data_IF_470439256857
#
_entry.id   IF_470439256857
#
_cell.length_a   1.000
_cell.length_b   1.000
_cell.length_c   1.000
_cell.angle_alpha   90.00
_cell.angle_beta   90.00
_cell.angle_gamma   90.00
#
_symmetry.space_group_name_H-M   'P 1'
#
loop_
_entity.id
_entity.type
_entity.pdbx_description
1 polymer ?
#
# COMPACT_ATOMS: atom_id res chain seq x y z
N UNK A 1 12.24 23.01 26.98
CA UNK A 1 12.48 21.60 25.99
C UNK A 1 12.07 22.49 24.58
N UNK A 2 12.75 22.67 23.53
CA UNK A 2 12.50 22.32 22.26
C UNK A 2 11.79 21.17 21.64
N UNK A 3 10.51 21.03 21.80
CA UNK A 3 10.54 19.62 21.01
C UNK A 3 10.33 20.11 19.25
N UNK A 4 11.60 19.66 19.02
CA UNK A 4 11.59 19.45 17.15
C UNK A 4 10.66 18.90 16.86
N UNK A 5 9.75 19.43 16.31
CA UNK A 5 8.82 18.59 15.84
C UNK A 5 9.15 18.78 14.57
N UNK A 6 8.87 17.49 13.68
CA UNK A 6 9.82 17.37 11.91
C UNK A 6 8.50 17.92 11.46
N UNK A 7 9.41 19.11 10.63
CA UNK A 7 8.38 19.46 9.09
C UNK A 7 8.35 18.57 8.21
N UNK A 8 7.03 17.98 8.08
CA UNK A 8 6.25 16.84 6.96
C UNK A 8 6.29 17.54 6.25
N UNK A 9 6.27 18.85 5.95
CA UNK A 9 5.79 19.30 4.79
C UNK A 9 7.48 19.57 4.00
N UNK A 10 8.41 20.27 4.38
CA UNK A 10 9.58 20.71 3.92
C UNK A 10 9.89 19.42 3.51
N UNK A 11 9.96 18.29 4.53
CA UNK A 11 10.67 17.20 4.06
C UNK A 11 9.84 16.28 3.01
N UNK A 12 8.79 16.17 3.11
CA UNK A 12 8.09 16.12 1.47
C UNK A 12 8.45 16.87 0.31
N UNK A 13 8.31 17.97 0.21
CA UNK A 13 9.38 18.32 -0.52
C UNK A 13 10.51 18.46 -1.15
N UNK A 14 11.28 18.05 -0.18
CA UNK A 14 12.85 17.97 -0.31
C UNK A 14 12.73 16.40 -1.48
N UNK A 15 12.25 15.51 -0.56
CA UNK A 15 12.09 14.03 -0.97
C UNK A 15 11.53 13.68 -1.93
N UNK A 16 10.56 14.96 -2.73
CA UNK A 16 9.90 14.37 -3.95
C UNK A 16 10.52 15.04 -4.88
N UNK A 17 11.39 16.05 -4.85
CA UNK A 17 12.12 16.65 -5.70
C UNK A 17 13.50 16.55 -5.83
N UNK A 18 14.27 15.54 -4.83
CA UNK A 18 15.40 15.19 -4.74
C UNK A 18 15.29 13.45 -4.74
N UNK A 19 15.83 13.21 -5.70
CA UNK A 19 16.07 11.78 -5.60
C UNK A 19 16.94 11.26 -4.76
N UNK A 20 17.95 11.80 -4.53
CA UNK A 20 19.08 11.21 -3.81
C UNK A 20 18.58 11.19 -1.86
N UNK A 21 18.27 12.68 -1.77
CA UNK A 21 17.29 12.67 -0.49
C UNK A 21 16.63 11.80 -0.03
N UNK A 22 15.41 11.31 -0.88
CA UNK A 22 14.80 10.21 -0.92
C UNK A 22 15.03 8.89 -0.49
N UNK A 23 16.02 8.62 -1.42
CA UNK A 23 16.54 7.08 -1.09
C UNK A 23 17.67 7.28 -0.16
N UNK A 24 18.12 8.54 0.46
CA UNK A 24 18.75 8.15 1.67
C UNK A 24 17.69 8.05 2.83
N UNK A 25 16.56 9.16 2.87
CA UNK A 25 15.50 8.92 3.83
C UNK A 25 14.81 7.25 3.76
N UNK A 26 14.81 6.37 2.48
CA UNK A 26 14.52 5.35 2.36
C UNK A 26 15.29 4.73 3.18
N UNK A 27 16.43 4.17 2.79
CA UNK A 27 17.79 3.72 3.32
C UNK A 27 17.35 3.82 5.19
N UNK A 28 17.39 4.97 5.63
CA UNK A 28 17.30 4.98 6.96
C UNK A 28 16.10 4.73 7.86
N UNK A 29 15.14 4.81 7.12
CA UNK A 29 13.50 4.19 7.71
C UNK A 29 13.11 2.84 7.22
N UNK A 30 13.40 2.22 6.32
CA UNK A 30 12.96 0.76 5.86
C UNK A 30 13.66 -0.37 6.40
N UNK A 31 14.85 -0.21 7.08
CA UNK A 31 14.96 -1.29 8.11
C UNK A 31 14.35 -1.30 9.30
N UNK A 32 13.84 -0.24 9.78
CA UNK A 32 12.98 -0.22 11.00
C UNK A 32 11.90 -0.36 10.85
N UNK A 33 11.21 0.46 10.06
CA UNK A 33 9.68 0.10 9.47
C UNK A 33 10.13 -1.68 9.05
N UNK A 34 10.61 -2.38 8.80
CA UNK A 34 10.41 -4.34 8.30
C UNK A 34 10.75 -4.67 9.91
N UNK A 35 11.53 -4.06 10.75
CA UNK A 35 11.95 -4.99 12.17
C UNK A 35 10.50 -4.77 12.91
N UNK A 36 9.67 -3.39 12.90
CA UNK A 36 8.76 -3.12 13.64
C UNK A 36 7.88 -4.21 13.07
N UNK A 37 7.33 -4.37 11.99
CA UNK A 37 6.35 -5.35 11.21
C UNK A 37 6.64 -6.73 11.20
N UNK A 38 8.02 -7.13 11.12
CA UNK A 38 8.32 -8.49 11.70
C UNK A 38 7.76 -8.69 13.24
N UNK A 39 7.92 -8.03 13.98
CA UNK A 39 7.69 -8.07 15.29
C UNK A 39 6.01 -8.05 15.61
N UNK A 40 5.65 -7.54 15.02
CA UNK A 40 3.92 -7.37 15.17
C UNK A 40 3.66 -8.51 14.64
N UNK A 41 4.21 -8.83 13.17
CA UNK A 41 3.44 -10.44 12.63
C UNK A 41 3.86 -11.60 13.49
N UNK A 42 4.81 -11.30 14.21
CA UNK A 42 5.11 -12.44 15.27
C UNK A 42 4.30 -12.89 16.23
N UNK A 43 3.66 -11.57 16.64
CA UNK A 43 2.70 -11.40 17.66
C UNK A 43 1.45 -11.73 17.41
N UNK A 44 1.01 -11.62 16.01
CA UNK A 44 -0.01 -12.07 15.22
C UNK A 44 -0.29 -13.36 14.60
N UNK A 45 0.71 -14.40 14.81
CA UNK A 45 1.17 -15.54 14.07
C UNK A 45 0.04 -16.56 14.38
N UNK A 46 -1.25 -16.42 15.61
CA UNK A 46 -2.64 -17.51 15.90
C UNK A 46 -3.16 -16.65 15.50
N UNK A 47 -3.50 -15.00 14.68
CA UNK A 47 -4.46 -14.55 13.47
C UNK A 47 -4.44 -15.57 12.91
N UNK A 48 -6.16 -15.93 12.21
CA UNK A 48 -6.70 -16.27 11.06
C UNK A 48 -6.10 -15.97 10.07
N UNK A 49 -6.28 -14.23 9.98
CA UNK A 49 -5.92 -13.06 8.82
C UNK A 49 -5.02 -11.90 9.80
N UNK A 50 -4.24 -11.63 8.75
CA UNK A 50 -3.53 -10.61 8.98
C UNK A 50 -3.27 -9.93 8.05
N UNK A 51 -3.65 -8.54 7.86
CA UNK A 51 -4.07 -7.78 6.98
C UNK A 51 -2.84 -6.72 6.99
N UNK A 52 -1.64 -6.54 5.91
CA UNK A 52 -0.45 -5.93 5.56
C UNK A 52 -0.84 -4.61 5.08
N UNK A 53 -0.94 -3.17 4.95
CA UNK A 53 -1.49 -2.07 4.28
C UNK A 53 -0.36 -1.41 4.37
N UNK A 54 0.62 -1.69 2.49
CA UNK A 54 1.49 -1.36 2.47
C UNK A 54 1.42 -0.18 1.33
N UNK A 55 1.94 0.79 1.31
CA UNK A 55 1.15 1.94 0.06
C UNK A 55 2.34 1.44 -1.15
N UNK A 56 3.40 1.63 -0.64
CA UNK A 56 4.53 1.22 -1.98
C UNK A 56 4.94 -0.39 -1.67
N UNK A 57 4.33 -1.45 -1.82
CA UNK A 57 4.50 -2.62 -1.53
C UNK A 57 5.31 -3.51 -2.28
N UNK A 58 4.80 -3.08 -4.27
CA UNK A 58 5.84 -3.28 -5.25
C UNK A 58 6.98 -2.78 -5.25
N UNK A 59 6.97 -1.41 -5.38
CA UNK A 59 8.32 -0.66 -4.93
C UNK A 59 9.56 -0.90 -3.93
N UNK A 60 9.02 -1.43 -2.91
CA UNK A 60 9.98 -1.81 -2.08
C UNK A 60 10.45 -3.47 -1.85
N UNK A 61 10.01 -4.11 -2.98
CA UNK A 61 9.96 -5.27 -2.60
C UNK A 61 9.47 -6.49 -1.76
N UNK A 62 8.31 -6.18 -1.12
CA UNK A 62 8.16 -6.53 0.13
C UNK A 62 6.75 -7.28 0.14
N UNK A 63 6.46 -8.08 -1.23
CA UNK A 63 5.22 -9.18 -1.51
C UNK A 63 5.56 -10.27 -1.20
N UNK A 64 7.34 -10.67 -0.89
CA UNK A 64 7.22 -12.03 -0.39
C UNK A 64 6.95 -12.11 1.82
N UNK A 65 6.55 -11.14 2.06
CA UNK A 65 6.08 -10.84 2.98
C UNK A 65 4.51 -11.20 3.25
N UNK A 66 3.65 -11.49 2.30
CA UNK A 66 2.11 -11.63 2.20
C UNK A 66 2.12 -13.27 1.28
N UNK A 67 0.89 -14.00 1.55
CA UNK A 67 0.62 -15.11 1.28
C UNK A 67 -0.65 -14.91 0.15
N UNK A 68 -1.01 -13.46 -0.24
CA UNK A 68 -1.82 -12.81 -1.19
C UNK A 68 -1.37 -11.63 -1.19
N UNK A 69 -1.60 -10.78 -2.29
CA UNK A 69 -1.62 -9.38 -2.79
C UNK A 69 -2.78 -8.83 -3.24
N UNK A 70 -3.35 -8.00 -2.50
CA UNK A 70 -4.79 -7.08 -3.09
C UNK A 70 -4.08 -5.36 -3.12
N UNK A 71 -4.48 -5.86 -4.73
CA UNK A 71 -4.31 -3.94 -5.45
C UNK A 71 -5.42 -3.38 -5.19
N UNK A 72 -5.38 -2.38 -4.31
CA UNK A 72 -6.81 -0.74 -4.74
C UNK A 72 -6.66 -0.03 -5.51
N UNK A 73 -7.31 -0.81 -6.64
CA UNK A 73 -7.48 0.40 -7.73
C UNK A 73 -8.75 0.69 -8.20
N UNK A 74 -8.15 2.06 -8.60
CA UNK A 74 -9.06 2.94 -9.36
C UNK A 74 -8.20 3.92 -10.60
N UNK A 75 -8.98 5.08 -11.34
CA UNK A 75 -9.02 5.76 -12.64
C UNK A 75 -7.51 6.27 -12.21
N UNK A 76 -6.77 6.43 -12.67
CA UNK A 76 -5.15 7.67 -12.63
C UNK A 76 -6.76 9.01 -12.02
N UNK A 77 -6.99 9.64 -13.21
CA UNK A 77 -7.77 10.55 -12.91
C UNK A 77 -8.33 10.91 -11.42
N UNK A 78 -8.96 9.96 -11.00
CA UNK A 78 -9.49 9.47 -9.50
C UNK A 78 -8.34 9.47 -8.73
N UNK A 79 -7.40 9.12 -9.03
CA UNK A 79 -6.35 9.23 -8.15
C UNK A 79 -5.61 10.40 -7.71
N UNK A 80 -5.68 10.82 -9.19
CA UNK A 80 -5.34 12.72 -9.24
C UNK A 80 -5.80 13.51 -8.12
N UNK A 81 -7.14 13.43 -8.13
CA UNK A 81 -8.44 14.13 -7.66
C UNK A 81 -8.16 13.84 -5.87
N UNK A 82 -8.55 13.05 -5.92
CA UNK A 82 -8.40 12.35 -4.57
C UNK A 82 -6.97 13.17 -4.04
N UNK A 83 -5.80 12.37 -4.39
CA UNK A 83 -4.72 13.08 -3.74
C UNK A 83 -4.86 14.40 -3.40
N UNK A 84 -4.86 15.41 -4.63
CA UNK A 84 -4.95 16.62 -4.89
C UNK A 84 -5.56 17.42 -3.44
N UNK A 85 -7.06 17.07 -3.48
CA UNK A 85 -8.45 17.02 -2.29
C UNK A 85 -7.41 16.89 -1.21
N UNK A 86 -6.71 15.56 -0.66
CA UNK A 86 -6.80 15.16 0.78
C UNK A 86 -5.10 15.66 1.07
N UNK A 87 -4.36 16.20 0.23
CA UNK A 87 -3.10 16.80 0.79
C UNK A 87 -3.26 18.25 0.06
N UNK A 88 -4.21 18.68 -0.41
CA UNK A 88 -4.43 20.20 -1.06
C UNK A 88 -2.62 20.47 -2.09
N UNK A 89 -2.29 19.51 -2.63
CA UNK A 89 -1.27 19.91 -3.55
C UNK A 89 -1.89 20.48 -4.92
N UNK A 90 -1.07 20.69 -5.49
CA UNK A 90 -0.69 21.54 -7.01
C UNK A 90 -0.94 19.99 -7.99
N UNK A 91 -1.83 19.91 -9.15
CA UNK A 91 -1.60 19.29 -9.85
C UNK A 91 -0.32 18.56 -10.55
N UNK A 92 0.40 19.81 -10.33
CA UNK A 92 1.59 19.04 -10.88
C UNK A 92 2.36 18.39 -9.51
N UNK A 93 2.24 18.69 -8.61
CA UNK A 93 2.87 18.04 -7.17
C UNK A 93 2.85 16.69 -7.06
N UNK A 94 0.85 16.55 -7.58
CA UNK A 94 0.07 15.46 -7.42
C UNK A 94 0.51 14.07 -8.58
N UNK A 95 0.92 14.68 -9.74
CA UNK A 95 1.73 14.04 -11.07
C UNK A 95 2.67 13.51 -10.54
N UNK A 96 3.87 14.39 -10.18
CA UNK A 96 5.00 14.21 -9.47
C UNK A 96 4.51 13.13 -8.49
N UNK A 97 4.30 13.21 -7.84
CA UNK A 97 3.98 12.06 -6.47
C UNK A 97 3.41 10.26 -7.20
N UNK A 98 2.49 10.58 -8.03
CA UNK A 98 2.11 9.06 -8.95
C UNK A 98 2.82 8.85 -10.00
N UNK A 99 4.08 9.61 -10.60
CA UNK A 99 5.00 9.46 -11.72
C UNK A 99 6.55 8.52 -10.32
N UNK A 100 6.27 8.49 -9.25
CA UNK A 100 7.23 8.19 -8.53
C UNK A 100 6.80 6.79 -7.91
N UNK A 101 5.69 6.09 -8.61
CA UNK A 101 5.45 5.22 -7.95
C UNK A 101 5.66 4.04 -9.64
N UNK A 102 5.28 2.84 -8.63
CA UNK A 102 5.06 1.76 -10.28
C UNK A 102 3.96 2.39 -10.88
N UNK A 103 3.69 2.08 -12.47
CA UNK A 103 2.41 2.17 -13.02
C UNK A 103 1.44 1.22 -12.74
N UNK A 104 0.07 1.22 -12.88
CA UNK A 104 -1.17 0.70 -11.83
C UNK A 104 -1.19 -0.68 -12.98
N UNK A 105 -0.83 -0.83 -14.20
CA UNK A 105 -0.99 -1.84 -14.84
C UNK A 105 0.30 -2.83 -14.52
N UNK A 106 1.29 -2.42 -14.64
CA UNK A 106 2.28 -3.30 -13.78
C UNK A 106 1.79 -3.94 -12.38
N UNK A 107 1.15 -3.30 -11.92
CA UNK A 107 0.82 -3.44 -10.25
C UNK A 107 -0.07 -4.43 -10.40
N UNK A 108 -1.13 -4.48 -11.29
CA UNK A 108 -2.29 -5.54 -11.58
C UNK A 108 -2.03 -6.46 -12.31
N UNK A 109 -0.90 -6.32 -12.65
CA UNK A 109 -0.22 -7.98 -13.36
C UNK A 109 0.54 -8.62 -12.54
N UNK A 110 1.07 -8.51 -11.24
CA UNK A 110 1.73 -9.12 -10.24
C UNK A 110 0.66 -8.50 -8.77
N UNK A 111 -0.43 -8.66 -8.61
CA UNK A 111 -1.38 -8.77 -7.67
C UNK A 111 -2.10 -9.90 -7.82
N UNK A 112 -2.34 -10.92 -6.84
CA UNK A 112 -3.10 -11.86 -7.20
C UNK A 112 -4.86 -11.83 -6.73
N UNK A 113 -5.48 -10.63 -6.43
CA UNK A 113 -6.31 -9.96 -6.37
C UNK A 113 -6.90 -8.56 -6.41
N UNK A 114 -7.55 -7.99 -6.83
CA UNK A 114 -8.18 -6.89 -7.56
C UNK A 114 -9.07 -6.12 -6.62
N UNK A 115 -9.50 -5.35 -5.45
CA UNK A 115 -10.28 -4.29 -5.38
C UNK A 115 -10.80 -3.19 -6.19
N UNK A 116 -11.53 -3.11 -6.70
CA UNK A 116 -12.31 -1.88 -7.29
C UNK A 116 -12.64 -0.77 -6.61
N UNK A 117 -12.07 0.63 -6.55
CA UNK A 117 -11.96 1.49 -5.47
C UNK A 117 -12.69 2.55 -6.44
N UNK A 118 -13.01 2.61 -7.90
CA UNK A 118 -13.86 3.33 -8.84
C UNK A 118 -15.11 3.76 -8.46
N UNK A 119 -15.88 3.23 -7.58
CA UNK A 119 -17.30 3.30 -7.00
C UNK A 119 -17.40 4.44 -5.75
N UNK A 120 -18.39 4.28 -5.27
CA UNK A 120 -18.17 4.60 -3.94
C UNK A 120 -17.72 3.67 -2.64
N UNK A 121 -17.48 4.33 -1.42
CA UNK A 121 -17.52 3.66 -0.57
C UNK A 121 -18.14 2.78 0.10
N UNK A 122 -19.73 2.17 -0.16
CA UNK A 122 -20.25 1.87 -0.13
C UNK A 122 -19.88 -0.06 -1.19
N UNK A 123 -19.62 0.64 -2.08
CA UNK A 123 -20.01 -0.09 -3.32
C UNK A 123 -18.30 -1.48 -2.82
N UNK A 124 -17.51 -0.22 -2.51
CA UNK A 124 -16.14 -0.34 -2.40
C UNK A 124 -16.14 -1.71 -1.07
N UNK A 125 -17.03 -1.36 -0.11
CA UNK A 125 -17.05 -2.65 0.60
C UNK A 125 -17.85 -3.77 0.98
N UNK A 126 -18.78 -3.50 0.17
CA UNK A 126 -18.73 -4.48 -0.75
C UNK A 126 -18.23 -5.63 -1.48
N UNK A 127 -17.41 -4.82 -1.97
CA UNK A 127 -16.03 -5.77 -2.90
C UNK A 127 -15.15 -6.46 -2.26
N UNK A 128 -15.05 -5.72 -0.60
CA UNK A 128 -13.77 -6.03 -0.41
C UNK A 128 -14.45 -7.29 0.77
N UNK A 129 -15.74 -7.09 1.16
CA UNK A 129 -16.55 -8.80 1.90
C UNK A 129 -16.78 -9.61 0.98
N UNK A 130 -16.80 -9.50 -0.02
CA UNK A 130 -16.94 -10.28 -1.22
C UNK A 130 -15.42 -11.10 -1.23
N UNK A 131 -14.29 -10.24 -2.01
CA UNK A 131 -13.35 -10.69 -1.88
C UNK A 131 -12.73 -11.88 -0.62
N UNK A 132 -12.85 -11.09 0.43
CA UNK A 132 -12.77 -11.97 1.93
C UNK A 132 -13.28 -12.95 1.74
N UNK A 133 -14.56 -13.29 1.39
CA UNK A 133 -14.89 -14.75 1.39
C UNK A 133 -14.34 -15.38 0.61
N UNK A 134 -14.16 -15.04 -0.36
CA UNK A 134 -13.60 -15.77 -1.36
C UNK A 134 -12.23 -16.27 -1.42
N UNK A 135 -11.49 -15.36 -1.00
CA UNK A 135 -10.18 -15.55 -0.37
C UNK A 135 -10.33 -16.88 0.19
N UNK A 136 -10.96 -16.76 2.06
CA UNK A 136 -11.20 -18.01 3.11
C UNK A 136 -12.02 -19.21 2.36
N UNK A 137 -12.82 -19.19 1.27
CA UNK A 137 -13.51 -20.17 0.84
C UNK A 137 -12.03 -21.22 0.10
N UNK A 138 -11.36 -20.59 -0.86
CA UNK A 138 -10.19 -20.97 -1.69
C UNK A 138 -9.44 -21.66 -0.76
N UNK A 139 -8.73 -20.75 0.21
CA UNK A 139 -7.18 -21.25 1.29
C UNK A 139 -8.13 -22.64 1.87
N UNK A 140 -9.52 -22.97 2.67
CA UNK A 140 -9.86 -24.11 3.39
C UNK A 140 -9.75 -25.27 2.00
N UNK A 141 -10.03 -24.71 0.83
CA UNK A 141 -9.91 -25.79 -0.09
C UNK A 141 -8.76 -26.61 -0.59
N UNK A 142 -7.77 -25.53 -0.16
CA UNK A 142 -6.40 -26.00 -0.45
C UNK A 142 -5.68 -26.51 0.66
N UNK A 143 -6.56 -26.29 1.92
CA UNK A 143 -5.85 -27.46 2.80
C UNK A 143 -6.78 -28.62 3.33
N UNK A 144 -7.46 -29.11 2.13
CA UNK A 144 -8.11 -30.21 2.49
C UNK A 144 -6.90 -31.38 1.56
N UNK A 145 -6.38 -32.40 2.63
CA UNK A 145 -6.06 -33.73 1.39
C UNK A 145 -6.53 -33.91 0.95
N UNK A 146 -6.31 -34.64 -0.82
CA UNK A 146 -6.64 -35.68 -1.68
C UNK A 146 -7.25 -36.76 -0.49
N UNK A 147 -8.49 -36.98 -0.89
CA UNK A 147 -9.19 -38.38 -0.69
C UNK A 147 -8.36 -39.53 -1.19
#
# INVERSE_FOLDING_TARGET
QHTEQLDRTALGRLVFSDASARSWLEQLIHPIVQTRMSADLDQLSKAPIVVLMIPLLFEVGLTGLCSEVWLVDCEESQQLERLMLRNGLSEADARARLAAQWPMAEKRQRADLIIDNRGSPEELSKNVEQLMFQSLTNNQAAEQPPV
#
